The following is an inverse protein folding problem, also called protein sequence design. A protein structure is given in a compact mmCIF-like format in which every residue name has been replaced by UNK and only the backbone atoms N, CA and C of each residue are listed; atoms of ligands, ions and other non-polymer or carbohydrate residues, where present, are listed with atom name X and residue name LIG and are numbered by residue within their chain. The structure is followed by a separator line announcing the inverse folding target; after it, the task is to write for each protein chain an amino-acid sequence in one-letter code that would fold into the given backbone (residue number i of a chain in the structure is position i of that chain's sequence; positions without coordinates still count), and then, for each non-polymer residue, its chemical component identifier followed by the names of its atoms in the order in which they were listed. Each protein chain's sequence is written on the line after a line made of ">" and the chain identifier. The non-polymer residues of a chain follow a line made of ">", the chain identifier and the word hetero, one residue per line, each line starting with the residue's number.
data_IF_051826077850
#
_entry.id   IF_051826077850
#
_cell.length_a   1.000
_cell.length_b   1.000
_cell.length_c   1.000
_cell.angle_alpha   90.00
_cell.angle_beta   90.00
_cell.angle_gamma   90.00
#
_symmetry.space_group_name_H-M   'P 1'
#
loop_
_entity.id
_entity.type
_entity.pdbx_description
1 polymer ?
#
# COMPACT_ATOMS: atom_id res chain seq x y z
N UNK A 1 -41.37 -19.89 8.66
CA UNK A 1 -40.37 -19.52 8.27
C UNK A 1 -38.86 -20.19 8.37
N UNK A 2 -38.20 -20.53 7.19
CA UNK A 2 -36.18 -20.83 7.37
C UNK A 2 -36.18 -20.08 8.03
N UNK A 3 -34.99 -19.67 9.19
CA UNK A 3 -34.14 -18.43 9.78
C UNK A 3 -33.07 -17.74 8.72
N UNK A 4 -32.80 -16.95 8.54
CA UNK A 4 -31.36 -16.09 7.58
C UNK A 4 -30.45 -16.75 7.95
N UNK A 5 -29.43 -17.48 6.89
CA UNK A 5 -28.31 -17.77 7.33
C UNK A 5 -27.12 -17.05 8.50
N UNK A 6 -26.99 -17.39 9.13
CA UNK A 6 -26.03 -16.83 9.71
C UNK A 6 -24.70 -16.06 9.01
N UNK A 7 -24.87 -14.18 9.24
CA UNK A 7 -23.13 -13.41 8.34
C UNK A 7 -22.15 -13.85 8.43
N UNK A 8 -20.72 -14.31 8.17
CA UNK A 8 -19.55 -13.99 8.45
C UNK A 8 -19.45 -12.83 9.25
N UNK A 9 -18.33 -12.87 10.10
CA UNK A 9 -17.82 -12.36 11.70
C UNK A 9 -15.91 -11.95 10.97
N UNK A 10 -15.91 -11.01 11.69
CA UNK A 10 -14.12 -11.07 11.90
C UNK A 10 -13.24 -10.52 10.27
N UNK A 11 -14.48 -10.07 9.30
CA UNK A 11 -13.48 -9.33 8.41
C UNK A 11 -12.69 -8.09 8.12
N UNK A 12 -11.59 -8.75 8.19
CA UNK A 12 -9.84 -7.37 8.03
C UNK A 12 -10.08 -7.74 6.61
N UNK A 13 -9.09 -6.30 6.24
CA UNK A 13 -8.82 -6.02 4.98
C UNK A 13 -7.37 -5.52 5.20
N UNK A 14 -6.40 -5.83 4.96
CA UNK A 14 -4.75 -5.91 4.81
C UNK A 14 -4.67 -5.07 3.53
N UNK A 15 -4.27 -4.06 3.36
CA UNK A 15 -3.89 -3.45 2.01
C UNK A 15 -2.25 -3.99 1.52
N UNK A 16 -1.87 -3.75 0.60
CA UNK A 16 -0.85 -4.07 -0.18
C UNK A 16 -0.52 -3.35 -0.89
N UNK A 17 0.43 -3.85 -2.01
CA UNK A 17 1.02 -3.18 -3.34
C UNK A 17 -0.47 -3.05 -4.44
N UNK A 18 -0.99 -2.64 -4.87
CA UNK A 18 -2.04 -2.84 -5.93
C UNK A 18 -2.95 -4.13 -5.54
N UNK A 19 -3.05 -4.16 -4.05
CA UNK A 19 -3.85 -5.32 -4.02
C UNK A 19 -4.61 -5.12 -2.27
N UNK A 20 -5.68 -5.94 -2.08
CA UNK A 20 -6.20 -5.88 -0.76
C UNK A 20 -6.58 -7.43 -0.38
N UNK A 21 -5.48 -7.86 0.69
CA UNK A 21 -6.17 -9.12 1.11
C UNK A 21 -6.65 -9.04 2.76
N UNK A 22 -8.03 -9.88 2.23
CA UNK A 22 -9.25 -10.24 2.93
C UNK A 22 -9.26 -11.55 4.03
N UNK A 23 -8.94 -11.40 4.91
CA UNK A 23 -10.01 -12.52 5.78
C UNK A 23 -11.27 -12.65 6.60
N UNK A 24 -11.67 -14.10 6.92
CA UNK A 24 -12.91 -13.82 8.03
C UNK A 24 -13.24 -15.00 8.44
N UNK A 25 -14.06 -15.06 9.14
CA UNK A 25 -14.16 -16.22 10.04
C UNK A 25 -15.20 -17.60 9.40
N UNK A 26 -14.57 -18.58 9.12
CA UNK A 26 -15.74 -19.63 8.96
C UNK A 26 -16.89 -19.66 9.54
N UNK A 27 -18.26 -19.54 8.28
CA UNK A 27 -19.65 -20.13 8.99
C UNK A 27 -19.66 -21.46 8.63
N UNK A 28 -20.21 -22.14 9.54
CA UNK A 28 -20.52 -23.75 9.70
C UNK A 28 -22.15 -23.84 8.30
N UNK A 29 -21.43 -25.06 7.63
CA UNK A 29 -22.50 -25.21 6.81
C UNK A 29 -22.22 -24.11 5.31
N UNK A 30 -21.42 -22.99 5.37
CA UNK A 30 -21.21 -22.33 4.16
C UNK A 30 -20.84 -22.98 3.23
N UNK A 31 -21.29 -23.30 1.51
CA UNK A 31 -21.12 -23.52 0.73
C UNK A 31 -19.92 -22.75 -0.21
N UNK A 32 -20.01 -21.79 -0.08
CA UNK A 32 -18.86 -20.61 -0.31
C UNK A 32 -19.24 -18.80 -0.13
N UNK A 33 -18.60 -18.58 0.01
CA UNK A 33 -19.07 -16.96 0.19
C UNK A 33 -18.84 -15.97 -0.68
N UNK A 34 -19.74 -14.58 -0.62
CA UNK A 34 -19.45 -13.90 -1.97
C UNK A 34 -18.25 -12.65 -1.15
N UNK A 35 -17.43 -11.92 -1.82
CA UNK A 35 -17.04 -10.67 -1.41
C UNK A 35 -17.70 -9.45 -2.53
N UNK A 36 -17.91 -8.90 -1.77
CA UNK A 36 -18.44 -7.68 -2.34
C UNK A 36 -17.66 -6.05 -2.10
N UNK A 37 -17.66 -5.26 -2.74
CA UNK A 37 -16.49 -4.05 -2.89
C UNK A 37 -17.40 -2.79 -3.22
N UNK A 38 -17.07 -1.63 -2.23
CA UNK A 38 -17.86 -0.73 -2.74
C UNK A 38 -16.53 0.59 -2.27
N UNK A 39 -16.57 1.89 -3.38
CA UNK A 39 -15.88 3.25 -3.11
C UNK A 39 -16.20 4.06 -2.03
N UNK A 40 -17.37 3.83 -1.22
CA UNK A 40 -17.96 4.46 -0.11
C UNK A 40 -18.45 3.47 0.61
N UNK A 41 -18.07 3.80 1.70
CA UNK A 41 -18.62 3.07 3.27
C UNK A 41 -19.86 3.36 3.00
N UNK A 42 -20.97 1.90 3.71
CA UNK A 42 -22.08 1.62 3.62
C UNK A 42 -22.61 1.52 1.90
N UNK A 43 -22.04 1.26 0.74
CA UNK A 43 -22.26 0.75 -0.73
C UNK A 43 -21.99 2.11 -1.42
N UNK A 44 -23.00 1.81 -2.67
CA UNK A 44 -23.32 0.43 -2.65
C UNK A 44 -22.23 -0.67 -3.72
N UNK A 45 -22.54 -1.97 -3.09
CA UNK A 45 -21.17 -3.15 -3.43
C UNK A 45 -21.68 -3.51 -4.11
N UNK A 46 -20.12 -4.09 -4.64
CA UNK A 46 -20.20 -4.80 -6.46
C UNK A 46 -20.44 -6.45 -5.87
N UNK A 47 -20.48 -7.48 -6.42
CA UNK A 47 -19.72 -8.54 -5.94
C UNK A 47 -18.95 -8.73 -6.76
N UNK A 48 -17.46 -9.08 -6.19
CA UNK A 48 -16.40 -9.75 -6.92
C UNK A 48 -15.88 -10.93 -6.85
N UNK A 49 -16.87 -11.50 -6.47
CA UNK A 49 -16.32 -13.51 -6.87
C UNK A 49 -18.22 -14.09 -7.16
N UNK A 50 -18.51 -13.57 -7.95
CA UNK A 50 -20.19 -14.06 -8.51
C UNK A 50 -20.28 -15.73 -8.58
N UNK A 51 -19.06 -16.15 -8.49
CA UNK A 51 -19.05 -17.79 -8.74
C UNK A 51 -18.76 -17.78 -6.76
N UNK A 52 -18.82 -17.62 -6.42
CA UNK A 52 -18.27 -17.46 -4.69
C UNK A 52 -16.71 -18.37 -4.33
N UNK A 53 -16.31 -18.12 -3.34
CA UNK A 53 -15.11 -18.68 -3.01
C UNK A 53 -15.30 -19.68 -1.82
N UNK A 54 -14.68 -20.37 -1.97
CA UNK A 54 -14.66 -22.08 -0.55
C UNK A 54 -13.32 -21.43 0.32
N UNK A 55 -12.75 -21.12 0.32
CA UNK A 55 -11.81 -20.37 1.43
C UNK A 55 -12.21 -19.33 2.22
N UNK A 56 -11.76 -19.08 3.48
CA UNK A 56 -12.06 -17.91 4.13
C UNK A 56 -11.07 -16.50 3.90
N UNK A 57 -10.69 -16.59 2.93
CA UNK A 57 -9.47 -15.33 2.49
C UNK A 57 -9.76 -15.21 1.19
N UNK A 58 -9.88 -13.85 0.62
CA UNK A 58 -9.57 -13.76 -1.09
C UNK A 58 -8.76 -12.64 -0.94
N UNK A 59 -8.29 -12.31 -2.25
CA UNK A 59 -7.41 -11.41 -2.44
C UNK A 59 -7.59 -10.72 -3.70
N UNK A 60 -8.40 -8.95 -3.41
CA UNK A 60 -8.84 -8.33 -4.67
C UNK A 60 -7.52 -7.70 -5.31
N UNK A 61 -7.46 -7.92 -6.27
CA UNK A 61 -6.24 -7.40 -6.84
C UNK A 61 -6.48 -5.77 -8.37
N UNK A 62 -7.63 -6.10 -8.29
CA UNK A 62 -8.30 -4.90 -9.29
C UNK A 62 -8.44 -3.95 -8.67
N UNK A 63 -7.92 -3.12 -7.51
CA UNK A 63 -7.83 -1.71 -6.51
C UNK A 63 -6.65 -1.57 -7.26
N UNK A 64 -6.56 0.34 -6.72
CA UNK A 64 -5.55 1.19 -7.11
C UNK A 64 -5.19 1.62 -5.49
N UNK A 65 -3.95 1.52 -5.81
CA UNK A 65 -2.80 2.61 -4.70
C UNK A 65 -3.78 3.82 -4.21
N UNK A 66 -3.67 4.34 -3.41
CA UNK A 66 -4.44 5.72 -2.69
C UNK A 66 -6.01 5.64 -2.55
N UNK A 67 -6.35 4.66 -3.38
CA UNK A 67 -8.13 4.75 -3.20
C UNK A 67 -8.69 3.62 -2.10
N UNK A 68 -9.25 3.95 -1.23
CA UNK A 68 -9.82 3.26 -0.04
C UNK A 68 -11.39 2.85 -0.51
N UNK A 69 -11.01 0.74 -0.52
CA UNK A 69 -11.95 0.54 -0.45
C UNK A 69 -12.76 -0.28 0.77
N UNK A 70 -14.00 -0.29 0.55
CA UNK A 70 -14.74 -1.06 1.43
C UNK A 70 -15.57 -2.44 1.22
N UNK A 71 -15.56 -2.96 2.50
CA UNK A 71 -15.70 -4.63 1.85
C UNK A 71 -16.27 -5.10 2.75
N UNK A 72 -17.52 -6.15 1.95
CA UNK A 72 -18.84 -6.92 2.81
C UNK A 72 -17.86 -8.45 2.54
N UNK A 73 -18.75 -9.77 3.67
CA UNK A 73 -18.57 -10.47 2.87
C UNK A 73 -20.19 -11.29 3.31
N UNK A 74 -20.61 -12.15 2.38
CA UNK A 74 -21.90 -13.11 2.75
C UNK A 74 -21.56 -14.72 2.73
N UNK A 75 -22.20 -15.34 3.20
CA UNK A 75 -21.98 -16.81 3.10
C UNK A 75 -23.16 -17.19 2.88
N UNK A 76 -23.12 -18.27 1.95
CA UNK A 76 -24.07 -19.53 1.06
C UNK A 76 -24.39 -20.53 1.78
N UNK A 77 -25.83 -20.47 2.16
CA UNK A 77 -25.94 -22.28 2.75
C UNK A 77 -26.72 -22.54 2.56
N UNK A 78 -27.34 -23.78 1.76
CA UNK A 78 -28.26 -24.29 1.36
C UNK A 78 -28.79 -23.90 0.27
N UNK A 79 -28.32 -22.66 -0.52
CA UNK A 79 -28.35 -21.68 -1.47
C UNK A 79 -29.58 -20.69 -1.39
N UNK A 80 -29.08 -20.56 0.17
CA UNK A 80 -29.46 -19.49 1.10
C UNK A 80 -28.37 -18.18 0.90
N UNK A 81 -27.99 -16.96 0.74
CA UNK A 81 -27.16 -15.69 0.95
C UNK A 81 -28.02 -15.21 2.17
N UNK A 82 -26.49 -15.26 3.00
CA UNK A 82 -27.00 -14.80 4.79
C UNK A 82 -26.52 -12.73 4.50
N UNK A 83 -26.75 -12.30 5.51
CA UNK A 83 -27.00 -10.88 5.50
C UNK A 83 -25.09 -10.47 5.04
N UNK A 84 -24.74 -8.72 5.36
CA UNK A 84 -23.38 -8.95 5.23
C UNK A 84 -22.67 -9.13 6.98
N UNK A 85 -21.56 -9.39 6.63
CA UNK A 85 -20.47 -9.29 7.56
C UNK A 85 -20.19 -7.78 8.29
N UNK A 86 -19.40 -7.63 9.36
CA UNK A 86 -19.02 -6.40 9.85
C UNK A 86 -18.45 -5.59 8.57
N UNK A 87 -18.47 -4.67 7.84
CA UNK A 87 -17.59 -3.88 6.72
C UNK A 87 -15.94 -3.71 7.34
N UNK A 88 -15.08 -3.96 6.50
CA UNK A 88 -14.05 -3.67 6.57
C UNK A 88 -13.70 -3.25 5.73
N UNK A 89 -12.11 -1.96 5.32
CA UNK A 89 -11.45 -1.06 4.47
C UNK A 89 -9.82 -1.32 4.48
N UNK A 90 -9.70 -0.44 3.47
CA UNK A 90 -7.98 -0.35 3.05
C UNK A 90 -7.75 0.11 1.81
N UNK A 91 -7.05 1.14 2.30
CA UNK A 91 -6.45 1.74 1.26
C UNK A 91 -5.13 0.99 0.36
N UNK A 92 -4.81 0.64 -0.44
CA UNK A 92 -3.95 -0.09 -1.11
C UNK A 92 -2.46 1.19 -1.13
N UNK A 93 -1.98 0.75 -0.80
CA UNK A 93 -0.25 1.83 -0.98
C UNK A 93 0.85 1.37 -1.81
N UNK A 94 1.31 1.66 -2.97
CA UNK A 94 2.75 1.46 -3.78
C UNK A 94 3.31 0.49 -2.55
N UNK A 95 4.03 -0.57 -2.20
CA UNK A 95 5.07 -0.93 -1.56
C UNK A 95 6.42 -0.08 -2.14
N UNK A 96 6.79 0.69 -1.08
CA UNK A 96 7.73 1.06 -1.29
C UNK A 96 9.42 0.13 -1.60
N UNK A 97 9.16 -1.17 -1.74
CA UNK A 97 9.56 -2.31 -2.33
C UNK A 97 9.64 -2.80 -3.45
N UNK A 98 9.01 -2.30 -4.49
CA UNK A 98 9.36 -2.58 -5.88
C UNK A 98 9.96 -1.52 -6.59
N UNK A 99 11.24 -2.28 -6.16
CA UNK A 99 12.50 -1.71 -6.81
C UNK A 99 12.95 -0.75 -5.44
N UNK A 100 13.84 -1.18 -4.90
CA UNK A 100 15.02 -0.53 -4.44
C UNK A 100 16.25 -0.30 -5.02
N UNK A 101 17.13 0.86 -4.35
CA UNK A 101 18.23 1.21 -5.12
C UNK A 101 19.02 1.86 -4.22
N UNK A 102 20.25 2.20 -4.45
CA UNK A 102 21.39 2.62 -3.28
C UNK A 102 21.67 3.50 -4.37
N UNK A 103 21.18 4.91 -3.70
CA UNK A 103 21.70 5.95 -4.63
C UNK A 103 22.72 6.35 -3.58
N UNK A 104 24.05 6.15 -4.94
CA UNK A 104 25.52 6.88 -3.97
C UNK A 104 25.67 8.31 -4.15
N UNK A 105 25.84 8.71 -3.90
CA UNK A 105 26.34 10.47 -3.79
C UNK A 105 27.86 11.02 -3.54
N UNK A 106 28.78 11.33 -4.45
CA UNK A 106 30.11 11.80 -4.16
C UNK A 106 29.67 13.88 -3.46
N UNK A 107 29.96 14.27 -2.77
CA UNK A 107 30.23 15.65 -2.26
C UNK A 107 31.74 16.32 -2.69
N UNK A 108 31.30 17.65 -2.63
CA UNK A 108 32.34 18.46 -3.00
C UNK A 108 33.68 18.46 -1.99
N UNK A 109 33.47 17.91 -0.78
CA UNK A 109 34.42 17.61 0.32
C UNK A 109 35.56 16.13 -0.47
N UNK A 110 35.23 15.58 -1.06
CA UNK A 110 35.12 14.04 -1.53
C UNK A 110 34.21 12.63 -0.13
N UNK A 111 33.80 13.15 0.36
CA UNK A 111 32.70 11.94 1.06
C UNK A 111 31.88 11.54 0.40
N UNK A 112 31.52 9.90 0.11
CA UNK A 112 30.71 9.26 -0.44
C UNK A 112 29.84 9.18 0.36
N UNK A 113 28.55 9.21 0.02
CA UNK A 113 27.34 8.89 0.97
C UNK A 113 25.81 7.87 0.44
N UNK A 114 25.53 6.99 0.57
CA UNK A 114 24.88 5.56 0.53
C UNK A 114 23.03 6.08 0.81
N UNK A 115 22.40 5.67 0.02
CA UNK A 115 21.18 6.00 0.56
C UNK A 115 20.27 4.37 0.05
N UNK A 116 19.81 3.67 0.65
CA UNK A 116 19.05 2.76 0.64
C UNK A 116 17.38 3.47 0.46
N UNK A 117 16.96 3.21 -0.53
CA UNK A 117 15.95 4.00 -1.09
C UNK A 117 15.01 3.39 -1.97
N UNK A 118 13.06 3.54 -1.51
CA UNK A 118 12.52 3.12 -2.92
C UNK A 118 12.84 4.13 -4.18
N UNK A 119 12.15 3.40 -5.76
CA UNK A 119 12.28 3.92 -6.60
C UNK A 119 11.59 5.65 -6.59
N UNK A 120 10.50 5.33 -5.69
CA UNK A 120 10.09 6.82 -5.76
C UNK A 120 10.80 7.74 -4.82
N UNK A 121 11.38 7.62 -3.85
CA UNK A 121 12.44 8.37 -3.46
C UNK A 121 13.62 8.59 -3.96
N UNK A 122 13.82 7.77 -4.84
CA UNK A 122 14.97 7.99 -5.90
C UNK A 122 14.11 9.11 -6.96
N UNK A 123 12.92 8.83 -7.36
CA UNK A 123 12.63 9.67 -8.49
C UNK A 123 12.26 11.16 -8.14
N UNK A 124 12.15 11.26 -6.54
CA UNK A 124 11.74 13.20 -5.94
C UNK A 124 12.88 13.39 -5.77
N UNK A 125 14.20 13.02 -5.57
CA UNK A 125 15.18 13.36 -5.69
C UNK A 125 15.89 13.98 -6.96
N UNK A 126 15.68 12.89 -7.87
CA UNK A 126 16.31 13.09 -9.59
C UNK A 126 15.10 14.60 -10.12
N UNK A 127 13.89 14.38 -9.69
CA UNK A 127 13.10 15.54 -10.05
C UNK A 127 13.82 16.81 -9.64
N UNK A 128 13.68 16.97 -8.05
CA UNK A 128 14.36 17.95 -7.53
C UNK A 128 15.66 18.37 -7.97
N UNK A 129 16.87 17.50 -7.68
CA UNK A 129 17.89 18.17 -8.93
C UNK A 129 17.83 18.38 -9.87
N UNK A 130 16.93 17.98 -11.22
CA UNK A 130 17.21 18.93 -12.36
C UNK A 130 16.30 19.65 -12.24
N UNK A 131 15.23 20.34 -11.39
CA UNK A 131 14.46 21.12 -11.24
C UNK A 131 15.64 22.06 -10.86
N UNK A 132 16.63 22.10 -9.59
CA UNK A 132 17.31 23.16 -9.36
C UNK A 132 18.43 23.46 -10.23
N UNK A 133 18.99 21.97 -11.13
CA UNK A 133 20.49 22.52 -12.39
C UNK A 133 19.60 23.12 -13.50
N UNK A 134 18.45 23.05 -13.56
CA UNK A 134 17.55 23.66 -15.28
C UNK A 134 17.28 25.03 -14.79
N UNK A 135 16.83 25.80 -13.57
CA UNK A 135 16.45 26.64 -13.28
C UNK A 135 16.50 27.42 -11.36
N UNK A 136 17.01 26.71 -10.91
CA UNK A 136 17.23 27.25 -9.40
C UNK A 136 16.10 26.79 -8.98
N UNK A 137 15.34 26.18 -9.09
CA UNK A 137 13.73 26.03 -8.47
C UNK A 137 13.86 25.56 -7.73
N UNK A 138 13.17 25.63 -6.44
CA UNK A 138 13.12 25.07 -5.25
C UNK A 138 13.90 24.59 -3.93
N UNK A 139 13.61 24.40 -2.84
CA UNK A 139 14.97 24.28 -1.70
C UNK A 139 16.46 24.02 -2.25
N UNK A 140 17.48 25.08 -1.60
CA UNK A 140 18.78 24.18 -2.04
C UNK A 140 19.28 23.08 -1.29
N UNK A 141 18.66 22.40 -0.80
CA UNK A 141 18.69 21.26 -0.24
C UNK A 141 17.82 19.98 -0.52
N UNK A 142 18.18 18.77 -0.45
CA UNK A 142 17.02 17.52 -0.39
C UNK A 142 17.32 17.45 0.73
N UNK A 143 16.21 16.54 1.59
CA UNK A 143 16.09 15.85 2.73
C UNK A 143 15.79 14.26 2.44
N UNK A 144 16.67 13.44 3.18
CA UNK A 144 16.57 11.79 2.95
C UNK A 144 16.47 11.22 4.70
N UNK A 145 15.44 10.71 4.87
CA UNK A 145 15.44 10.22 5.90
C UNK A 145 16.12 9.11 6.28
N UNK A 146 16.84 8.44 7.35
CA UNK A 146 17.67 7.75 8.13
C UNK A 146 17.29 6.94 9.35
N UNK A 147 17.81 5.79 9.33
CA UNK A 147 17.23 4.87 10.15
C UNK A 147 17.90 5.95 11.49
N UNK A 148 16.57 6.30 12.66
CA UNK A 148 17.17 6.92 14.00
C UNK A 148 18.05 6.18 14.67
N UNK A 149 18.72 6.71 15.54
CA UNK A 149 20.12 5.83 16.18
C UNK A 149 19.44 6.89 17.55
N UNK A 150 19.64 5.80 18.44
CA UNK A 150 19.00 5.65 20.03
C UNK A 150 19.95 6.72 20.62
N UNK A 151 19.17 7.85 21.53
CA UNK A 151 18.24 8.07 21.84
C UNK A 151 17.54 8.96 21.10
N UNK A 152 17.64 9.11 19.51
CA UNK A 152 16.82 10.40 18.62
C UNK A 152 15.92 9.38 17.87
N UNK A 153 14.85 9.81 17.96
CA UNK A 153 13.29 8.53 17.30
C UNK A 153 13.46 9.53 15.83
N UNK A 154 13.90 10.42 15.02
CA UNK A 154 14.05 10.62 14.04
C UNK A 154 15.76 11.12 13.32
N UNK A 155 15.92 10.55 11.93
CA UNK A 155 17.04 11.60 11.71
C UNK A 155 17.32 11.90 10.30
N UNK A 156 17.34 12.80 9.80
CA UNK A 156 17.22 13.81 8.14
C UNK A 156 18.59 13.85 8.23
N UNK A 157 18.97 13.49 6.77
CA UNK A 157 20.37 14.30 6.18
C UNK A 157 20.12 14.96 5.04
N UNK A 158 20.36 15.93 5.12
CA UNK A 158 19.84 17.27 4.46
C UNK A 158 21.72 17.32 3.15
N UNK A 159 21.33 17.26 1.68
CA UNK A 159 21.97 17.10 0.81
C UNK A 159 21.93 18.54 0.34
N UNK A 160 23.23 19.34 0.57
CA UNK A 160 23.11 21.17 -0.33
C UNK A 160 23.28 20.49 -1.92
N UNK A 161 22.77 21.32 -2.85
CA UNK A 161 22.48 21.34 -3.86
C UNK A 161 23.90 21.47 -4.33
N UNK A 162 24.30 22.62 -4.03
CA UNK A 162 25.58 23.08 -4.57
C UNK A 162 27.02 22.48 -4.39
N UNK A 163 26.76 20.81 -3.93
CA UNK A 163 27.75 20.48 -3.12
C UNK A 163 27.87 19.24 -3.59
N UNK A 164 27.29 18.52 -4.11
CA UNK A 164 26.76 17.20 -5.22
C UNK A 164 27.77 17.33 -6.17
N UNK A 165 28.66 16.83 -6.17
CA UNK A 165 29.96 16.54 -7.36
C UNK A 165 28.87 15.33 -8.81
N UNK A 166 28.65 14.30 -8.06
CA UNK A 166 28.01 13.44 -8.82
C UNK A 166 27.13 12.34 -8.13
N UNK A 167 26.58 11.62 -9.06
CA UNK A 167 25.51 10.41 -8.11
C UNK A 167 25.19 9.20 -9.37
N UNK A 168 25.02 8.46 -8.69
CA UNK A 168 24.71 7.05 -9.23
C UNK A 168 23.21 6.06 -8.44
N UNK A 169 22.91 5.35 -9.53
CA UNK A 169 21.40 5.05 -8.97
C UNK A 169 21.68 3.30 -9.50
N UNK A 170 21.92 2.12 -7.87
CA UNK A 170 22.67 1.02 -8.10
C UNK A 170 20.94 0.08 -7.85
N UNK A 171 19.96 0.01 -8.61
CA UNK A 171 18.83 -1.00 -8.51
C UNK A 171 19.15 -2.58 -7.80
N UNK A 172 18.32 -2.84 -7.05
CA UNK A 172 18.25 -4.28 -6.84
C UNK A 172 17.26 -5.03 -6.45
#
# INVERSE_FOLDING_TARGET
>A
MTPSPPAPTNLSATAGDAQVNLTWDSVSGATYYNVYRAMTSGGPYTNLTPNGVTATAYTDNDVTNGITYYYVVTALIDGKESGNSNEASATPQASSSEGRAILWVTMANGSDIDYDLSMTEIQNFINWYQSKASGGVGAPFYTFSKNPISPYTSRMDYLVFNQIVCWKVNQY
#
